data_IF_934390163120
#
_entry.id   IF_934390163120
#
_cell.length_a   1.000
_cell.length_b   1.000
_cell.length_c   1.000
_cell.angle_alpha   90.00
_cell.angle_beta   90.00
_cell.angle_gamma   90.00
#
_symmetry.space_group_name_H-M   'P 1'
#
loop_
_entity.id
_entity.type
_entity.pdbx_description
1 polymer ?
#
# COMPACT_ATOMS: atom_id res chain seq x y z
N UNK A 1 -21.29 0.85 4.23
CA UNK A 1 -19.73 0.86 4.36
C UNK A 1 -18.94 0.70 5.98
N UNK A 2 -17.99 -0.44 5.52
CA UNK A 2 -17.29 -0.73 7.12
C UNK A 2 -16.01 -0.25 6.76
N UNK A 3 -15.48 -0.18 7.68
CA UNK A 3 -14.12 0.46 7.64
C UNK A 3 -13.52 -0.27 9.12
N UNK A 4 -12.10 -0.68 8.56
CA UNK A 4 -11.65 -1.66 9.30
C UNK A 4 -10.26 -1.29 9.58
N UNK A 5 -9.69 -1.27 10.72
CA UNK A 5 -8.15 -1.33 10.93
C UNK A 5 -7.07 -2.08 9.98
N UNK A 6 -5.94 -1.21 9.23
CA UNK A 6 -5.23 -1.86 8.47
C UNK A 6 -4.06 -2.53 9.11
N UNK A 7 -3.64 -1.97 10.49
CA UNK A 7 -2.89 -2.16 11.84
C UNK A 7 -2.93 -4.40 11.90
N UNK A 8 -1.68 -4.91 12.14
CA UNK A 8 -1.28 -6.19 12.38
C UNK A 8 -2.62 -6.21 13.81
N UNK A 9 -2.28 -6.11 15.01
CA UNK A 9 -3.23 -6.15 16.00
C UNK A 9 -4.79 -6.02 15.34
N UNK A 10 -5.33 -5.09 14.51
CA UNK A 10 -6.70 -5.10 14.16
C UNK A 10 -7.27 -6.22 13.03
N UNK A 11 -6.47 -6.27 12.54
CA UNK A 11 -6.58 -7.74 11.00
C UNK A 11 -7.48 -8.98 12.05
N UNK A 12 -7.56 -9.71 13.04
CA UNK A 12 -7.92 -10.18 13.76
C UNK A 12 -9.47 -10.37 13.83
N UNK A 13 -9.64 -8.75 13.57
CA UNK A 13 -11.16 -8.63 13.73
C UNK A 13 -12.30 -8.59 12.14
N UNK A 14 -10.79 -8.94 11.44
CA UNK A 14 -11.69 -8.54 9.77
C UNK A 14 -12.68 -9.88 9.84
N UNK A 15 -12.19 -10.86 10.16
CA UNK A 15 -13.38 -12.07 9.86
C UNK A 15 -14.85 -11.72 10.52
N UNK A 16 -15.58 -10.67 11.36
CA UNK A 16 -16.52 -9.69 11.87
C UNK A 16 -17.64 -9.39 10.95
N UNK A 17 -16.70 -8.67 10.06
CA UNK A 17 -17.08 -8.44 8.48
C UNK A 17 -17.09 -8.75 6.87
N UNK A 18 -16.91 -9.99 6.74
CA UNK A 18 -16.88 -10.94 5.81
C UNK A 18 -18.57 -11.15 5.09
N UNK A 19 -19.42 -10.99 5.83
CA UNK A 19 -20.69 -11.25 5.59
C UNK A 19 -21.32 -10.59 4.38
N UNK A 20 -22.06 -10.96 3.18
CA UNK A 20 -22.73 -10.16 1.95
C UNK A 20 -21.66 -9.09 1.53
N UNK A 21 -20.40 -9.21 1.80
CA UNK A 21 -19.81 -8.36 0.73
C UNK A 21 -19.74 -8.00 -0.80
N UNK A 22 -20.34 -7.15 -1.09
CA UNK A 22 -20.33 -6.75 -2.72
C UNK A 22 -18.85 -6.43 -3.28
N UNK A 23 -18.19 -5.52 -2.34
CA UNK A 23 -16.61 -4.89 -3.24
C UNK A 23 -15.88 -4.95 -1.98
N UNK A 24 -14.69 -4.60 -2.58
CA UNK A 24 -13.65 -4.64 -1.39
C UNK A 24 -12.77 -2.85 -2.15
N UNK A 25 -12.66 -1.90 -1.28
CA UNK A 25 -12.07 -0.84 -1.30
C UNK A 25 -11.00 -0.83 -0.60
N UNK A 26 -9.87 -1.18 -1.16
CA UNK A 26 -8.34 -1.33 -0.56
C UNK A 26 -7.36 0.08 -0.86
N UNK A 27 -7.30 0.67 0.55
CA UNK A 27 -6.06 1.95 0.29
C UNK A 27 -4.98 1.37 0.51
N UNK A 28 -4.21 1.88 -0.51
CA UNK A 28 -2.78 1.91 -0.40
C UNK A 28 -2.07 3.45 -0.44
N UNK A 29 -1.49 3.55 0.78
CA UNK A 29 -0.61 4.84 0.65
C UNK A 29 0.90 4.97 -0.69
N UNK A 30 0.61 5.43 -1.55
CA UNK A 30 1.64 5.77 -2.33
C UNK A 30 2.76 6.31 -1.89
N UNK A 31 2.65 7.58 -1.13
CA UNK A 31 3.93 8.01 -0.53
C UNK A 31 4.75 6.82 0.67
N UNK A 32 4.41 5.52 1.04
CA UNK A 32 5.03 4.68 2.26
C UNK A 32 6.32 3.78 1.42
N UNK A 33 6.37 4.29 -0.02
CA UNK A 33 7.58 3.63 -0.34
C UNK A 33 9.06 3.10 -0.08
N UNK A 34 9.49 4.08 1.08
CA UNK A 34 10.63 4.74 2.02
C UNK A 34 10.37 4.26 3.31
N UNK A 35 9.22 4.09 4.06
CA UNK A 35 8.97 3.96 5.20
C UNK A 35 8.92 2.50 5.88
N UNK A 36 9.23 2.53 7.05
CA UNK A 36 9.23 1.59 7.99
C UNK A 36 8.27 1.38 8.69
N UNK A 37 7.63 -0.25 9.33
CA UNK A 37 6.22 -0.04 9.78
C UNK A 37 6.53 0.41 11.40
N UNK A 38 5.44 1.18 12.08
CA UNK A 38 5.75 1.60 13.38
C UNK A 38 5.93 0.31 14.24
N UNK A 39 5.60 -0.74 13.54
CA UNK A 39 5.65 -2.33 14.83
C UNK A 39 6.81 -2.53 14.42
N UNK A 40 7.91 -2.56 13.38
CA UNK A 40 8.91 -2.88 12.97
C UNK A 40 9.87 -2.19 11.98
N UNK A 41 11.16 -1.83 12.47
CA UNK A 41 11.74 -0.69 11.65
C UNK A 41 12.62 -1.66 10.44
N UNK A 42 12.53 -2.73 10.28
CA UNK A 42 12.93 -3.63 9.29
C UNK A 42 12.29 -4.35 8.30
N UNK A 43 10.71 -3.06 8.18
CA UNK A 43 9.82 -3.76 7.60
C UNK A 43 9.24 -2.73 6.85
N UNK A 44 9.05 -2.57 5.16
CA UNK A 44 8.91 -1.66 4.58
C UNK A 44 7.13 -1.34 4.66
N UNK A 45 6.90 -0.71 4.30
CA UNK A 45 5.14 0.02 4.64
C UNK A 45 4.82 -0.60 3.23
N UNK A 46 5.15 -0.39 2.38
CA UNK A 46 4.59 -0.79 0.79
C UNK A 46 4.69 -1.72 0.33
N UNK A 47 6.07 -2.62 0.82
CA UNK A 47 5.68 -4.30 0.98
C UNK A 47 4.52 -4.97 1.52
N UNK A 48 4.47 -4.22 2.91
CA UNK A 48 3.31 -4.82 3.72
C UNK A 48 2.25 -4.56 3.22
N UNK A 49 2.02 -3.53 2.46
CA UNK A 49 0.50 -3.47 1.68
C UNK A 49 0.54 -4.46 1.03
N UNK A 50 1.80 -4.20 -0.09
CA UNK A 50 1.31 -5.48 -1.06
C UNK A 50 1.17 -6.55 -0.81
N UNK A 51 1.65 -7.07 0.31
CA UNK A 51 1.70 -9.06 0.68
C UNK A 51 -0.07 -8.94 1.81
N UNK A 52 -0.62 -7.31 2.03
CA UNK A 52 -1.74 -7.69 2.46
C UNK A 52 -2.48 -7.40 1.84
N UNK A 53 -2.55 -6.71 0.45
CA UNK A 53 -3.53 -6.67 -0.65
C UNK A 53 -3.25 -8.40 -1.26
N UNK A 54 -2.65 -9.06 -1.92
CA UNK A 54 -2.16 -10.30 -2.45
C UNK A 54 -3.09 -11.55 -0.99
N UNK A 55 -2.62 -11.02 -0.08
CA UNK A 55 -3.78 -12.00 0.98
C UNK A 55 -5.10 -11.95 0.91
N UNK A 56 -5.57 -10.61 0.69
CA UNK A 56 -7.05 -9.97 0.96
C UNK A 56 -7.86 -11.04 -0.40
N UNK A 57 -7.35 -10.60 -1.72
CA UNK A 57 -7.59 -11.06 -3.07
C UNK A 57 -7.47 -12.39 -3.09
N UNK A 58 -6.71 -13.01 -2.17
CA UNK A 58 -6.63 -14.59 -2.16
C UNK A 58 -7.65 -15.47 -1.21
N UNK A 59 -8.35 -14.81 -0.37
CA UNK A 59 -9.30 -15.40 0.34
C UNK A 59 -10.47 -15.94 -0.36
N UNK A 60 -11.03 -16.89 -0.52
CA UNK A 60 -11.93 -17.50 -0.32
C UNK A 60 -13.14 -16.77 -0.70
N UNK A 61 -13.68 -16.21 0.43
CA UNK A 61 -14.81 -15.62 0.28
C UNK A 61 -14.51 -13.74 -0.48
N UNK A 62 -13.44 -13.54 -0.93
CA UNK A 62 -13.25 -12.33 -2.10
C UNK A 62 -13.24 -13.28 -3.38
N UNK A 63 -13.45 -13.90 -3.57
CA UNK A 63 -12.99 -14.63 -5.11
C UNK A 63 -13.95 -13.95 -5.94
N UNK A 64 -15.16 -13.80 -6.14
CA UNK A 64 -16.25 -13.33 -6.90
C UNK A 64 -16.43 -11.81 -6.64
N UNK A 65 -15.72 -11.18 -5.52
CA UNK A 65 -16.26 -9.53 -5.52
C UNK A 65 -15.10 -8.64 -5.59
N UNK A 66 -15.53 -8.11 -6.10
CA UNK A 66 -15.32 -6.59 -6.96
C UNK A 66 -14.63 -6.23 -5.86
N UNK A 67 -12.59 -5.86 -6.25
CA UNK A 67 -12.12 -5.30 -5.75
C UNK A 67 -11.49 -4.03 -6.26
N UNK A 68 -11.60 -2.63 -5.42
CA UNK A 68 -11.22 -1.34 -6.27
C UNK A 68 -9.76 -1.23 -5.55
N UNK A 69 -8.75 -0.82 -5.90
CA UNK A 69 -7.94 -0.16 -5.34
C UNK A 69 -7.38 1.23 -5.09
N UNK A 70 -7.44 1.69 -3.96
CA UNK A 70 -6.92 3.38 -4.30
C UNK A 70 -5.72 3.62 -4.12
N UNK A 71 -4.99 4.12 -4.75
CA UNK A 71 -3.58 4.58 -4.70
C UNK A 71 -3.74 6.04 -4.13
N UNK A 72 -3.47 6.49 -2.35
CA UNK A 72 -3.54 7.20 -2.09
C UNK A 72 -2.31 8.23 -1.80
N UNK A 73 -2.18 9.41 -1.36
CA UNK A 73 -1.34 10.18 -1.27
C UNK A 73 -0.40 10.22 -2.61
N UNK A 74 -0.84 10.91 -3.19
CA UNK A 74 -0.08 11.04 -4.42
C UNK A 74 0.97 12.24 -4.60
N UNK A 75 0.03 13.06 -4.05
CA UNK A 75 0.67 14.66 -3.96
C UNK A 75 1.93 14.36 -2.99
N UNK A 76 1.68 13.73 -1.94
CA UNK A 76 3.08 13.68 -1.02
C UNK A 76 4.08 12.34 -1.72
N UNK A 77 3.72 11.39 -2.80
CA UNK A 77 4.73 11.38 -3.65
C UNK A 77 5.70 11.57 -4.73
N UNK A 78 4.92 12.98 -5.00
CA UNK A 78 5.28 13.68 -6.19
C UNK A 78 6.43 14.75 -5.59
N UNK A 79 6.14 14.50 -4.17
CA UNK A 79 6.87 15.73 -3.40
C UNK A 79 8.55 14.92 -2.86
N UNK A 80 8.26 13.48 -2.90
CA UNK A 80 8.75 12.61 -2.37
C UNK A 80 10.29 11.97 -3.38
N UNK A 81 9.74 11.28 -4.57
CA UNK A 81 10.50 11.34 -5.82
C UNK A 81 11.65 12.29 -5.98
N UNK A 82 11.60 13.33 -5.61
CA UNK A 82 12.26 14.60 -5.84
C UNK A 82 13.65 14.25 -4.72
N UNK A 83 13.55 13.81 -3.61
CA UNK A 83 14.89 13.64 -2.77
C UNK A 83 15.06 12.09 -2.29
N UNK A 84 14.07 11.06 -2.86
CA UNK A 84 13.85 9.82 -2.19
C UNK A 84 13.51 9.05 -3.01
N UNK A 85 15.09 8.02 -3.60
CA UNK A 85 14.69 7.40 -4.95
C UNK A 85 13.88 6.30 -4.72
N UNK A 86 13.29 6.16 -5.48
CA UNK A 86 12.04 4.82 -5.58
C UNK A 86 12.88 3.48 -5.70
N UNK A 87 13.98 3.19 -6.36
CA UNK A 87 14.80 2.37 -6.51
C UNK A 87 16.36 1.66 -5.72
N UNK A 88 15.88 2.87 -4.58
CA UNK A 88 17.39 2.25 -3.50
C UNK A 88 16.01 1.82 -2.45
N UNK A 89 14.68 1.62 -2.78
CA UNK A 89 13.08 0.70 -1.83
C UNK A 89 13.04 -0.75 -2.84
N UNK A 90 12.71 -0.76 -3.82
CA UNK A 90 12.90 -1.42 -4.69
C UNK A 90 13.55 -1.37 -6.20
N UNK A 91 14.86 -2.40 -5.92
CA UNK A 91 15.32 -2.51 -7.05
C UNK A 91 15.32 -3.28 -8.22
N UNK A 92 14.21 -3.60 -8.72
CA UNK A 92 13.55 -4.02 -9.73
C UNK A 92 12.60 -2.91 -10.35
N UNK A 93 12.98 -1.93 -10.25
CA UNK A 93 11.93 -0.84 -10.25
C UNK A 93 13.34 -0.16 -12.00
N UNK A 94 13.30 -0.33 -12.91
CA UNK A 94 13.70 0.20 -14.25
C UNK A 94 13.08 1.59 -15.19
N UNK A 95 12.18 2.11 -14.04
CA UNK A 95 12.34 3.74 -14.22
C UNK A 95 12.96 4.74 -14.58
N UNK A 96 13.12 5.79 -15.63
CA UNK A 96 13.95 6.82 -15.47
C UNK A 96 14.12 7.81 -14.09
N UNK A 97 15.03 7.91 -13.60
CA UNK A 97 14.87 8.81 -12.35
C UNK A 97 14.36 10.38 -13.04
N UNK A 98 13.45 10.73 -12.27
CA UNK A 98 13.44 12.62 -12.71
C UNK A 98 14.71 12.96 -12.38
N UNK A 99 15.65 13.09 -12.85
CA UNK A 99 17.05 14.42 -12.19
C UNK A 99 16.42 15.61 -11.94
N UNK A 100 16.81 15.83 -10.84
CA UNK A 100 16.73 17.38 -10.40
C UNK A 100 16.83 18.29 -11.61
N UNK A 101 15.58 19.18 -11.90
CA UNK A 101 15.83 20.18 -12.92
C UNK A 101 17.46 21.00 -11.49
N UNK A 102 17.82 20.93 -12.55
CA UNK A 102 19.36 21.98 -12.01
C UNK A 102 19.35 23.07 -12.85
N UNK A 103 18.51 23.78 -11.78
CA UNK A 103 18.19 25.62 -11.39
C UNK A 103 20.01 25.80 -12.11
N UNK A 104 19.84 26.61 -13.27
CA UNK A 104 20.89 27.75 -13.06
C UNK A 104 20.43 28.94 -12.13
#
# INVERSE_FOLDING_TARGET
MVDVGGQRSERRKWIHCFDNVTSIIFLAALSEYDQTLYESDEQNRMDESLALFQTVISYPWFLEVSTILFLNKKDILEEKIMFSDLADYFPEFDGKIISKRTGI
#
